data_IF_822348674636
#
_entry.id   IF_822348674636
#
_cell.length_a   1.000
_cell.length_b   1.000
_cell.length_c   1.000
_cell.angle_alpha   90.00
_cell.angle_beta   90.00
_cell.angle_gamma   90.00
#
_symmetry.space_group_name_H-M   'P 1'
#
loop_
_entity.id
_entity.type
_entity.pdbx_description
1 polymer ?
#
# COMPACT_ATOMS: atom_id res chain seq x y z
N UNK A 1 -5.22 0.93 -8.12
CA UNK A 1 -4.96 1.43 -7.05
C UNK A 1 -4.67 2.36 -6.84
N UNK A 2 -4.97 3.30 -5.36
CA UNK A 2 -4.20 4.41 -4.77
C UNK A 2 -4.92 5.03 -3.55
N UNK A 3 -4.61 6.26 -3.43
CA UNK A 3 -5.32 6.51 -1.91
C UNK A 3 -6.22 7.80 -2.42
N UNK A 4 -7.43 8.51 -1.28
CA UNK A 4 -7.71 9.65 -1.48
C UNK A 4 -7.83 9.89 -0.03
N UNK A 5 -7.45 11.45 -0.01
CA UNK A 5 -7.52 12.28 0.83
C UNK A 5 -8.21 12.96 1.14
N UNK A 6 -8.92 13.30 2.22
CA UNK A 6 -10.19 14.66 2.41
C UNK A 6 -9.69 15.31 3.64
N UNK A 7 -9.69 16.32 3.40
CA UNK A 7 -8.86 17.45 4.41
C UNK A 7 -9.91 18.77 4.20
N UNK A 8 -10.00 19.30 5.57
CA UNK A 8 -10.83 20.56 5.50
C UNK A 8 -10.36 21.66 5.31
N UNK A 9 -10.90 22.24 4.76
CA UNK A 9 -10.09 23.57 4.02
C UNK A 9 -9.26 24.48 4.76
N UNK A 10 -10.12 24.55 5.83
CA UNK A 10 -9.51 25.55 7.33
C UNK A 10 -8.06 24.72 8.03
N UNK A 11 -7.97 23.45 7.41
CA UNK A 11 -6.40 23.10 8.19
C UNK A 11 -5.55 23.11 7.05
N UNK A 12 -6.15 23.42 5.58
CA UNK A 12 -5.06 23.16 4.63
C UNK A 12 -4.81 24.63 5.12
N UNK A 13 -5.78 25.69 5.28
CA UNK A 13 -4.98 27.06 5.05
C UNK A 13 -4.52 27.72 6.33
N UNK A 14 -4.59 26.75 7.75
CA UNK A 14 -3.50 26.80 8.74
C UNK A 14 -2.56 27.01 8.47
N UNK A 15 -1.80 26.05 8.02
CA UNK A 15 -0.31 25.85 7.32
C UNK A 15 0.13 25.90 5.50
N UNK A 16 0.21 27.24 5.22
CA UNK A 16 0.36 27.01 3.66
C UNK A 16 1.44 25.91 3.32
N UNK A 17 2.38 25.92 4.00
CA UNK A 17 3.65 25.11 3.99
C UNK A 17 3.38 24.17 4.35
N UNK A 18 2.15 23.15 4.79
CA UNK A 18 2.07 22.52 5.22
C UNK A 18 2.39 21.18 4.21
N UNK A 19 3.69 19.94 4.52
CA UNK A 19 3.85 19.13 3.79
C UNK A 19 3.29 17.58 4.40
N UNK A 20 2.10 17.26 2.86
CA UNK A 20 1.82 16.01 3.59
C UNK A 20 2.63 14.82 2.89
N UNK A 21 3.35 13.83 3.54
CA UNK A 21 3.89 12.38 3.38
C UNK A 21 3.44 11.31 3.21
N UNK A 22 2.76 11.03 1.94
CA UNK A 22 2.47 9.18 1.85
C UNK A 22 3.59 8.37 1.22
N UNK A 23 3.71 7.77 2.75
CA UNK A 23 4.48 6.39 2.93
C UNK A 23 3.36 4.61 2.46
N UNK A 24 3.56 4.41 1.42
CA UNK A 24 3.58 2.50 1.06
C UNK A 24 4.21 1.85 0.92
N UNK A 25 4.31 0.47 1.36
CA UNK A 25 5.08 -0.35 0.96
C UNK A 25 4.21 -1.53 0.57
N UNK A 26 4.23 -1.92 -0.57
CA UNK A 26 3.86 -3.50 -0.98
C UNK A 26 4.52 -4.36 -1.36
N UNK A 27 4.03 -5.43 -1.50
CA UNK A 27 4.54 -7.01 -1.22
C UNK A 27 5.73 -7.19 -2.78
N UNK A 28 6.06 -7.50 -3.14
CA UNK A 28 7.10 -7.55 -4.57
C UNK A 28 6.00 -8.47 -5.72
N UNK A 29 5.51 -9.46 -5.20
CA UNK A 29 4.44 -9.82 -6.32
C UNK A 29 3.47 -8.80 -6.78
N UNK A 30 3.55 -7.51 -5.91
CA UNK A 30 2.55 -6.46 -6.73
C UNK A 30 3.30 -5.27 -6.97
N UNK A 31 3.54 -4.93 -8.80
CA UNK A 31 4.26 -4.14 -9.15
C UNK A 31 3.32 -2.86 -9.81
N UNK A 32 3.55 -1.94 -9.42
CA UNK A 32 2.92 -0.25 -10.01
C UNK A 32 3.29 0.02 -10.74
N UNK A 33 2.76 0.87 -11.61
CA UNK A 33 3.29 1.52 -12.59
C UNK A 33 3.08 2.95 -12.44
N UNK A 34 3.34 3.55 -11.83
CA UNK A 34 4.12 4.95 -11.82
C UNK A 34 4.55 6.12 -12.86
N UNK A 35 4.19 5.31 -14.30
CA UNK A 35 3.98 6.34 -15.74
C UNK A 35 2.42 6.62 -15.79
N UNK A 36 1.62 5.44 -15.22
CA UNK A 36 0.22 5.56 -15.47
C UNK A 36 -0.98 6.34 -14.33
N UNK A 37 0.48 7.01 -13.45
CA UNK A 37 0.05 8.20 -12.03
C UNK A 37 -0.93 9.02 -12.57
N UNK A 38 -2.02 9.25 -12.48
CA UNK A 38 -3.15 10.26 -12.28
C UNK A 38 -3.50 10.93 -10.78
N UNK A 39 -3.57 12.67 -10.87
CA UNK A 39 -4.27 13.38 -9.74
C UNK A 39 -5.15 13.53 -9.94
N UNK A 40 -6.21 13.79 -9.26
CA UNK A 40 -7.49 14.32 -9.00
C UNK A 40 -7.30 15.16 -7.78
N UNK A 41 -8.22 16.50 -7.78
CA UNK A 41 -8.24 17.57 -7.18
C UNK A 41 -9.43 17.92 -7.17
N UNK A 42 -10.50 17.87 -5.88
CA UNK A 42 -12.05 18.49 -5.97
C UNK A 42 -12.90 17.98 -7.31
N UNK A 43 -12.34 16.57 -7.50
CA UNK A 43 -13.22 16.15 -9.10
C UNK A 43 -12.69 16.31 -10.26
N UNK A 44 -11.19 17.47 -10.44
CA UNK A 44 -10.41 17.98 -11.66
C UNK A 44 -9.15 17.54 -11.57
N UNK A 45 -9.11 16.64 -12.94
CA UNK A 45 -8.33 15.94 -13.08
C UNK A 45 -7.42 17.01 -13.48
N UNK A 46 -5.79 16.86 -12.62
CA UNK A 46 -4.62 17.67 -13.03
C UNK A 46 -3.76 17.01 -13.89
N UNK A 47 -3.39 18.19 -14.55
CA UNK A 47 -2.58 17.82 -15.90
C UNK A 47 -1.39 17.36 -16.10
N UNK A 48 -0.25 18.34 -14.96
CA UNK A 48 0.48 18.17 -14.43
C UNK A 48 1.29 17.53 -12.89
N UNK A 49 0.91 16.56 -12.23
CA UNK A 49 0.92 15.89 -10.92
C UNK A 49 2.17 16.75 -10.32
N UNK A 50 2.84 17.27 -10.88
CA UNK A 50 4.10 18.11 -9.74
C UNK A 50 3.55 19.05 -9.33
N UNK A 51 2.33 20.15 -9.66
CA UNK A 51 1.96 20.47 -8.74
C UNK A 51 1.11 20.23 -7.47
N UNK A 52 0.92 19.26 -7.91
CA UNK A 52 0.53 18.41 -6.22
C UNK A 52 1.60 17.42 -5.61
N UNK A 53 2.69 16.71 -6.26
CA UNK A 53 3.20 15.95 -6.13
C UNK A 53 4.86 16.53 -5.90
N UNK A 54 5.28 17.19 -5.14
CA UNK A 54 6.38 17.91 -4.75
C UNK A 54 7.55 16.99 -5.13
N UNK A 55 8.00 15.72 -3.97
CA UNK A 55 8.56 15.27 -4.14
C UNK A 55 8.38 13.50 -4.46
N UNK A 56 9.25 12.73 -4.91
CA UNK A 56 9.18 11.49 -5.32
C UNK A 56 10.22 10.59 -4.85
N UNK A 57 9.83 9.39 -3.57
CA UNK A 57 10.92 8.51 -3.61
C UNK A 57 11.07 7.14 -3.96
N UNK A 58 11.41 6.24 -4.72
CA UNK A 58 10.88 4.93 -4.74
C UNK A 58 12.06 4.15 -4.54
N UNK A 59 12.12 3.22 -4.01
CA UNK A 59 12.69 1.67 -3.97
C UNK A 59 12.01 0.42 -4.90
N UNK A 60 12.31 0.46 -5.66
CA UNK A 60 11.54 -1.04 -6.31
C UNK A 60 11.64 -2.24 -5.94
N UNK A 61 10.77 -3.42 -5.89
CA UNK A 61 10.58 -4.04 -5.41
C UNK A 61 12.00 -5.02 -6.29
N UNK A 62 12.67 -6.22 -4.90
CA UNK A 62 13.35 -7.04 -5.72
C UNK A 62 12.58 -8.77 -5.25
N UNK A 63 11.84 -9.18 -6.40
CA UNK A 63 11.22 -10.71 -6.31
C UNK A 63 12.09 -11.64 -4.96
N UNK A 64 11.19 -11.76 -4.16
CA UNK A 64 11.09 -12.90 -2.78
C UNK A 64 11.89 -12.15 -1.95
N UNK A 65 12.79 -11.23 -2.40
CA UNK A 65 13.78 -10.55 -1.12
C UNK A 65 13.48 -9.26 -0.98
N UNK A 66 12.75 -8.46 -1.44
CA UNK A 66 12.30 -6.95 -0.65
C UNK A 66 11.00 -6.30 -1.39
N UNK A 67 10.14 -5.57 -0.37
CA UNK A 67 9.26 -5.29 -0.93
C UNK A 67 9.59 -3.78 -1.98
N UNK A 68 8.32 -3.47 -2.90
CA UNK A 68 8.57 -2.08 -3.19
C UNK A 68 8.09 -0.99 -1.79
N UNK A 69 8.91 -0.02 -1.91
CA UNK A 69 8.60 0.98 -1.02
C UNK A 69 8.36 2.26 -1.63
N UNK A 70 7.54 3.24 -1.61
CA UNK A 70 7.30 4.16 -2.22
C UNK A 70 6.63 5.26 -1.47
N UNK A 71 7.25 6.55 -1.30
CA UNK A 71 7.31 8.11 -0.68
C UNK A 71 7.05 9.29 -1.85
N UNK A 72 5.38 10.11 -1.15
CA UNK A 72 5.61 11.00 -2.10
C UNK A 72 5.14 12.33 -0.71
N UNK A 73 5.73 13.27 -1.05
CA UNK A 73 5.41 14.60 -0.80
C UNK A 73 4.85 15.03 -1.75
N UNK A 74 3.25 15.79 -0.98
CA UNK A 74 1.77 15.98 -1.14
C UNK A 74 1.53 17.34 -0.78
N UNK A 75 1.06 17.91 -1.40
CA UNK A 75 0.22 19.84 -1.34
C UNK A 75 -0.52 19.89 -1.38
N UNK A 76 -1.82 20.12 -1.15
CA UNK A 76 -3.32 20.68 -0.99
C UNK A 76 -3.01 21.69 -2.11
N UNK A 77 -3.25 21.98 -3.42
CA UNK A 77 -2.81 23.14 -4.57
C UNK A 77 -4.09 23.99 -4.04
N UNK A 78 -3.38 25.49 -3.98
CA UNK A 78 -4.42 26.72 -3.49
C UNK A 78 -5.92 26.70 -4.33
N UNK A 79 -6.55 26.98 -3.47
CA UNK A 79 -7.89 26.94 -4.02
C UNK A 79 -8.28 27.87 -5.52
N UNK A 80 -7.30 28.93 -5.77
CA UNK A 80 -7.03 30.01 -6.55
C UNK A 80 -6.65 29.52 -7.42
N UNK A 81 -5.69 28.67 -7.15
CA UNK A 81 -4.46 27.96 -8.26
C UNK A 81 -5.52 27.00 -9.19
N UNK A 82 -6.79 26.25 -8.49
CA UNK A 82 -7.25 25.56 -9.09
C UNK A 82 -9.07 26.37 -10.09
N UNK A 83 -8.80 27.11 -9.78
CA UNK A 83 -9.99 28.42 -10.65
C UNK A 83 -9.09 28.86 -11.93
N UNK A 84 -7.66 28.48 -12.28
CA UNK A 84 -7.40 28.96 -13.20
C UNK A 84 -7.75 27.79 -14.43
N UNK A 85 -7.77 26.38 -14.20
CA UNK A 85 -8.22 25.10 -14.99
C UNK A 85 -9.97 25.12 -14.55
N UNK A 86 -10.61 26.05 -14.66
CA UNK A 86 -12.67 26.15 -14.26
C UNK A 86 -12.92 26.85 -15.57
N UNK A 87 -11.55 27.84 -16.28
CA UNK A 87 -12.40 28.71 -17.59
C UNK A 87 -12.08 28.19 -18.72
N UNK A 88 -12.35 26.86 -18.44
CA UNK A 88 -12.92 25.96 -19.60
C UNK A 88 -14.15 24.75 -19.62
N UNK A 89 -15.06 25.23 -18.23
CA UNK A 89 -15.96 24.31 -18.22
C UNK A 89 -16.65 25.45 -17.64
N UNK A 90 -18.08 25.92 -19.08
CA UNK A 90 -19.05 26.33 -18.79
C UNK A 90 -20.21 25.71 -17.90
N UNK A 91 -21.24 26.50 -17.11
CA UNK A 91 -22.52 25.86 -16.61
C UNK A 91 -22.45 25.00 -15.38
N UNK A 92 -22.89 24.83 -13.92
CA UNK A 92 -23.86 25.66 -13.56
C UNK A 92 -23.41 25.02 -12.09
N UNK A 93 -23.81 25.41 -10.78
CA UNK A 93 -24.38 26.51 -10.12
C UNK A 93 -23.64 27.31 -9.48
N UNK A 94 -24.17 28.80 -9.24
CA UNK A 94 -23.92 29.37 -8.27
C UNK A 94 -24.64 29.56 -7.17
N UNK A 95 -24.81 29.03 -6.02
CA UNK A 95 -25.13 29.71 -5.21
C UNK A 95 -24.98 28.41 -3.30
N UNK A 96 -23.75 28.55 -2.98
CA UNK A 96 -23.74 28.85 -1.57
C UNK A 96 -22.13 29.35 -1.02
N UNK A 97 -22.46 31.18 -0.03
CA UNK A 97 -21.55 31.68 0.51
C UNK A 97 -21.57 30.67 2.04
N UNK A 98 -20.90 29.58 2.10
CA UNK A 98 -20.53 28.87 3.16
C UNK A 98 -19.17 29.26 3.57
N UNK A 99 -18.79 30.20 3.94
CA UNK A 99 -17.43 30.71 4.53
C UNK A 99 -16.95 29.42 5.35
N UNK A 100 -15.98 28.71 5.28
CA UNK A 100 -14.76 27.51 5.91
C UNK A 100 -14.71 26.42 6.15
N UNK A 101 -16.20 25.35 6.09
CA UNK A 101 -16.47 24.27 6.14
C UNK A 101 -16.26 23.09 4.94
N UNK A 102 -14.98 24.07 3.81
CA UNK A 102 -15.24 22.74 2.72
C UNK A 102 -14.29 22.07 2.67
N UNK A 103 -14.64 20.86 2.37
CA UNK A 103 -14.04 19.53 2.77
C UNK A 103 -13.52 19.62 1.26
N UNK A 104 -12.34 19.21 1.04
CA UNK A 104 -11.38 18.88 -0.07
C UNK A 104 -10.72 18.08 -0.05
N UNK A 105 -10.88 17.29 -1.39
CA UNK A 105 -11.03 15.50 -1.59
C UNK A 105 -9.50 15.84 -2.87
N UNK A 106 -8.43 15.15 -2.43
CA UNK A 106 -7.45 14.70 -3.36
C UNK A 106 -7.73 13.17 -3.82
N UNK A 107 -7.57 12.72 -5.10
CA UNK A 107 -7.70 11.14 -5.50
C UNK A 107 -6.16 11.39 -5.82
N UNK A 108 -5.89 9.84 -6.04
CA UNK A 108 -3.77 10.02 -6.36
C UNK A 108 -4.32 8.31 -6.72
N UNK A 109 -4.54 7.95 -7.74
CA UNK A 109 -4.48 6.42 -8.07
C UNK A 109 -3.18 6.18 -9.72
N UNK A 110 -3.29 4.97 -9.66
CA UNK A 110 -2.49 4.21 -10.58
C UNK A 110 -2.42 2.66 -11.15
N UNK A 111 -2.56 2.42 -11.95
CA UNK A 111 -2.40 0.90 -12.66
C UNK A 111 -1.30 0.10 -12.03
N UNK A 112 -1.44 -1.41 -11.89
CA UNK A 112 -0.80 -1.83 -10.95
C UNK A 112 -1.13 -3.65 -12.08
N UNK A 113 -0.45 -4.52 -11.57
CA UNK A 113 -0.18 -5.90 -11.78
C UNK A 113 0.28 -7.00 -10.70
N UNK A 114 -0.14 -8.24 -10.89
CA UNK A 114 0.15 -8.86 -10.01
C UNK A 114 0.98 -10.06 -10.47
N UNK A 115 2.10 -10.42 -9.41
CA UNK A 115 3.02 -11.72 -10.15
C UNK A 115 2.36 -13.00 -9.59
N UNK A 116 2.59 -14.47 -10.28
CA UNK A 116 2.63 -15.77 -9.85
C UNK A 116 3.26 -16.05 -8.80
N UNK A 117 2.67 -16.24 -7.49
CA UNK A 117 3.37 -16.92 -6.31
C UNK A 117 3.89 -18.30 -6.46
N UNK A 118 4.71 -18.84 -5.70
CA UNK A 118 5.07 -20.11 -6.01
C UNK A 118 4.33 -21.39 -4.83
N UNK A 119 3.85 -22.36 -5.32
CA UNK A 119 2.79 -23.42 -4.14
C UNK A 119 2.94 -23.22 -2.92
N UNK A 120 4.35 -23.27 -2.64
CA UNK A 120 4.58 -23.23 -1.16
C UNK A 120 4.66 -21.79 -0.51
N UNK A 121 4.17 -20.40 -1.48
CA UNK A 121 3.80 -18.86 -0.71
C UNK A 121 2.07 -18.96 -0.99
N UNK A 122 1.36 -19.55 -1.05
CA UNK A 122 -0.08 -19.73 -0.90
C UNK A 122 -0.31 -20.05 0.06
N UNK A 123 -1.10 -19.26 1.19
CA UNK A 123 -2.14 -19.71 1.92
C UNK A 123 -2.59 -21.20 1.56
N UNK A 124 -2.78 -21.50 3.16
CA UNK A 124 -3.79 -22.34 2.90
C UNK A 124 -5.42 -22.57 1.66
N UNK A 125 -5.66 -23.49 1.09
CA UNK A 125 -6.90 -23.70 0.23
C UNK A 125 -8.20 -22.67 0.41
N UNK A 126 -8.65 -22.56 1.74
CA UNK A 126 -9.54 -21.51 2.15
C UNK A 126 -8.78 -20.29 2.65
N UNK A 127 -8.68 -19.56 2.03
CA UNK A 127 -7.79 -17.95 1.99
C UNK A 127 -8.79 -17.29 1.85
N UNK A 128 -8.83 -15.99 2.18
CA UNK A 128 -9.58 -14.64 1.62
C UNK A 128 -8.60 -13.87 0.73
N UNK A 129 -7.36 -14.25 0.19
CA UNK A 129 -6.57 -13.48 -0.62
C UNK A 129 -5.60 -12.73 1.09
N UNK A 130 -4.76 -11.77 -0.14
CA UNK A 130 -3.52 -11.51 0.42
C UNK A 130 -4.04 -10.26 1.10
N UNK A 131 -3.64 -9.54 2.95
CA UNK A 131 -4.03 -8.68 3.20
C UNK A 131 -2.49 -7.49 2.83
N UNK A 132 -2.87 -6.17 2.19
CA UNK A 132 -1.97 -5.49 1.73
C UNK A 132 -1.59 -4.40 3.54
N UNK A 133 -0.06 -4.26 3.52
CA UNK A 133 0.17 -3.03 3.95
C UNK A 133 -0.25 -1.51 4.60
N UNK A 134 -1.01 -1.19 5.48
CA UNK A 134 -1.55 0.42 5.00
C UNK A 134 -0.81 1.31 4.73
N UNK A 135 -0.81 2.43 4.17
CA UNK A 135 0.09 3.25 4.17
C UNK A 135 0.02 4.38 5.11
N UNK A 136 1.09 4.68 5.22
CA UNK A 136 0.72 6.12 6.21
C UNK A 136 1.03 7.41 5.69
N UNK A 137 0.30 8.55 6.39
CA UNK A 137 0.01 9.59 5.50
C UNK A 137 0.96 10.29 6.52
N UNK A 138 1.85 11.33 6.62
CA UNK A 138 2.28 12.21 7.99
C UNK A 138 2.09 13.03 7.73
N UNK A 139 2.16 13.90 8.13
CA UNK A 139 1.50 15.53 8.41
C UNK A 139 2.26 16.42 9.13
N UNK A 140 3.49 17.58 8.20
CA UNK A 140 3.86 18.09 8.87
C UNK A 140 3.83 19.89 9.02
N UNK A 141 3.58 20.05 10.23
CA UNK A 141 2.99 21.13 10.53
C UNK A 141 4.31 21.96 10.87
N UNK A 142 4.70 23.45 10.18
CA UNK A 142 5.74 24.30 10.55
C UNK A 142 5.54 25.11 11.79
N UNK A 143 5.33 24.99 12.64
CA UNK A 143 4.84 26.02 13.63
C UNK A 143 5.62 27.31 13.32
N UNK A 144 5.25 28.36 12.67
CA UNK A 144 5.74 29.87 13.04
C UNK A 144 5.65 30.39 14.78
N UNK A 145 6.81 29.90 14.96
CA UNK A 145 6.52 30.79 16.69
C UNK A 145 6.84 32.72 15.75
N UNK A 146 5.46 32.99 16.25
CA UNK A 146 5.94 34.51 16.37
C UNK A 146 6.56 35.20 17.36
N UNK A 147 7.00 35.53 17.33
CA UNK A 147 8.45 35.97 18.30
C UNK A 147 7.86 37.69 18.36
N UNK A 148 6.85 37.74 19.21
CA UNK A 148 6.07 38.82 19.60
C UNK A 148 7.14 39.19 20.72
N UNK A 149 7.76 40.46 21.01
CA UNK A 149 8.63 41.03 21.70
C UNK A 149 8.20 40.84 23.14
N UNK A 150 8.87 40.93 24.85
CA UNK A 150 8.47 41.13 25.65
C UNK A 150 10.27 41.23 25.63
N UNK A 151 10.63 42.24 25.66
CA UNK A 151 11.87 42.73 26.48
C UNK A 151 11.72 43.33 27.75
N UNK A 152 12.40 42.84 28.96
CA UNK A 152 12.54 43.25 30.18
C UNK A 152 14.03 42.74 31.07
N UNK A 153 14.44 43.06 31.24
CA UNK A 153 16.09 42.98 31.95
C UNK A 153 15.99 42.35 32.70
N UNK A 154 16.95 41.40 34.01
CA UNK A 154 17.03 41.05 34.53
C UNK A 154 18.15 40.20 34.76
N UNK A 155 18.85 40.42 35.23
CA UNK A 155 20.49 39.78 36.06
C UNK A 155 21.25 38.32 35.67
N UNK A 156 22.33 38.26 35.77
CA UNK A 156 23.12 37.38 35.48
C UNK A 156 22.59 35.99 36.88
N UNK A 157 23.15 34.91 36.56
CA UNK A 157 23.89 33.93 37.42
C UNK A 157 24.63 32.95 37.00
N UNK A 158 25.79 32.46 37.27
CA UNK A 158 26.86 31.28 36.74
C UNK A 158 26.30 30.07 37.79
N UNK A 159 27.11 29.06 36.95
CA UNK A 159 27.50 27.62 36.78
C UNK A 159 26.42 26.47 36.83
N UNK A 160 25.87 25.85 36.34
CA UNK A 160 26.11 24.32 36.29
C UNK A 160 26.23 23.64 34.90
N UNK A 161 27.82 23.04 34.76
CA UNK A 161 27.28 22.20 33.72
C UNK A 161 26.72 20.65 33.78
N UNK A 162 26.13 20.67 32.49
CA UNK A 162 25.73 19.27 32.85
C UNK A 162 24.95 19.00 31.25
N UNK A 163 25.32 18.05 30.63
CA UNK A 163 25.45 17.52 29.48
C UNK A 163 23.48 17.36 29.64
N UNK A 164 22.76 18.14 28.72
CA UNK A 164 21.65 17.94 28.35
C UNK A 164 21.71 18.99 26.86
N UNK A 165 22.36 18.79 26.02
CA UNK A 165 21.82 18.94 24.47
C UNK A 165 21.40 18.18 23.73
N UNK A 166 20.31 17.81 24.36
CA UNK A 166 19.21 17.30 23.82
C UNK A 166 19.06 17.93 22.38
N UNK A 167 19.65 17.88 21.84
CA UNK A 167 19.19 18.83 20.28
C UNK A 167 17.83 18.88 20.00
N UNK A 168 17.14 19.87 20.37
CA UNK A 168 15.85 20.76 20.03
C UNK A 168 15.73 20.57 18.43
N UNK A 169 14.94 18.89 18.02
CA UNK A 169 15.17 18.59 17.04
C UNK A 169 13.70 19.72 16.08
N UNK A 170 13.84 21.19 15.72
CA UNK A 170 13.32 21.54 15.41
C UNK A 170 12.14 21.40 14.31
N UNK A 171 11.87 20.07 14.31
CA UNK A 171 11.05 19.85 13.51
C UNK A 171 9.68 20.37 13.75
N UNK A 172 8.80 20.56 13.44
CA UNK A 172 7.56 21.46 13.88
C UNK A 172 6.50 19.86 14.34
N UNK A 173 5.61 20.14 14.86
CA UNK A 173 4.87 18.64 15.44
C UNK A 173 4.21 17.93 14.20
N UNK A 174 4.27 16.79 14.27
CA UNK A 174 4.24 15.79 13.21
C UNK A 174 2.62 14.89 13.39
N UNK A 175 2.01 15.08 12.98
CA UNK A 175 0.80 14.33 13.15
C UNK A 175 0.75 12.85 12.02
N UNK A 176 0.34 11.68 12.51
CA UNK A 176 0.47 10.26 11.90
C UNK A 176 -0.84 9.59 11.45
N UNK A 177 -1.40 9.58 10.32
CA UNK A 177 -2.28 8.69 10.17
C UNK A 177 -2.50 8.00 9.29
N UNK A 178 -2.93 6.89 9.03
CA UNK A 178 -2.77 5.36 8.58
C UNK A 178 -4.07 5.07 7.94
N UNK A 179 -4.24 4.50 6.58
CA UNK A 179 -5.13 4.22 5.36
C UNK A 179 -5.60 2.74 5.94
N UNK A 180 -6.82 1.91 5.45
CA UNK A 180 -7.60 0.51 5.83
C UNK A 180 -6.24 -0.36 5.06
N UNK A 181 -6.15 -1.04 5.48
CA UNK A 181 -5.57 -2.70 4.72
C UNK A 181 -6.83 -2.83 3.44
N UNK A 182 -5.50 -2.98 2.37
CA UNK A 182 -6.47 -3.44 1.08
C UNK A 182 -6.26 -5.03 1.15
N UNK A 183 -7.56 -5.72 0.93
CA UNK A 183 -7.49 -6.92 0.69
C UNK A 183 -7.13 -7.46 -0.87
N UNK A 184 -6.35 -7.96 -1.24
CA UNK A 184 -6.01 -8.57 -2.87
C UNK A 184 -6.06 -10.09 -3.22
N UNK A 185 -7.11 -10.29 -3.86
CA UNK A 185 -7.04 -12.32 -4.42
C UNK A 185 -5.75 -12.05 -5.72
N UNK A 186 -5.30 -13.23 -5.43
CA UNK A 186 -4.30 -13.93 -6.04
C UNK A 186 -5.11 -15.20 -7.32
N UNK A 187 -4.77 -15.51 -8.27
CA UNK A 187 -5.13 -16.62 -8.84
C UNK A 187 -4.13 -17.64 -8.25
N UNK A 188 -5.62 -18.38 -7.24
CA UNK A 188 -4.82 -19.65 -6.59
C UNK A 188 -4.39 -20.91 -7.89
N UNK A 189 -3.05 -21.30 -7.51
CA UNK A 189 -2.99 -22.75 -8.42
C UNK A 189 -4.01 -23.79 -7.62
N UNK A 190 -4.30 -24.90 -8.73
CA UNK A 190 -5.07 -25.56 -8.72
C UNK A 190 -3.95 -26.76 -7.66
N UNK A 191 -4.40 -26.68 -6.26
CA UNK A 191 -3.79 -27.54 -5.49
C UNK A 191 -4.25 -29.48 -5.96
N UNK A 192 -5.70 -29.37 -6.96
CA UNK A 192 -5.82 -30.82 -6.51
C UNK A 192 -5.71 -31.64 -7.69
N UNK A 193 -5.36 -30.74 -9.09
CA UNK A 193 -5.08 -31.64 -10.25
C UNK A 193 -3.74 -32.19 -9.68
N UNK A 194 -2.69 -31.90 -9.37
CA UNK A 194 -1.47 -32.72 -9.03
C UNK A 194 -1.72 -33.89 -8.18
N UNK A 195 -2.68 -33.95 -7.12
CA UNK A 195 -2.89 -34.59 -5.97
C UNK A 195 -3.53 -36.17 -6.95
N UNK A 196 -4.37 -35.76 -7.84
CA UNK A 196 -5.11 -36.87 -8.52
C UNK A 196 -4.26 -37.42 -9.25
N UNK A 197 -3.06 -36.79 -9.79
CA UNK A 197 -1.91 -37.65 -10.72
C UNK A 197 -1.24 -38.27 -9.75
N UNK A 198 -1.15 -38.06 -8.91
CA UNK A 198 -0.23 -39.01 -7.52
C UNK A 198 -1.07 -40.30 -7.14
N UNK A 199 -2.30 -39.91 -7.01
CA UNK A 199 -3.48 -41.10 -6.69
C UNK A 199 -3.05 -42.32 -7.94
N UNK A 200 -3.48 -41.57 -8.79
CA UNK A 200 -3.38 -42.71 -10.17
C UNK A 200 -2.26 -43.53 -10.59
N UNK A 201 -1.22 -42.25 -10.36
CA UNK A 201 0.36 -42.83 -10.35
C UNK A 201 1.04 -43.91 -9.49
N UNK A 202 0.64 -43.61 -8.22
CA UNK A 202 0.96 -44.50 -7.11
C UNK A 202 0.00 -46.02 -7.04
N UNK A 203 -1.21 -45.63 -7.14
CA UNK A 203 -2.54 -46.90 -7.76
C UNK A 203 -1.97 -48.00 -8.85
N UNK A 204 -1.31 -47.22 -9.90
CA UNK A 204 -0.89 -48.39 -10.89
C UNK A 204 0.72 -48.44 -10.37
N UNK A 205 1.64 -48.10 -9.90
CA UNK A 205 3.16 -48.61 -9.37
C UNK A 205 2.56 -49.91 -8.37
N UNK A 206 1.42 -49.71 -7.51
CA UNK A 206 0.89 -50.58 -6.02
C UNK A 206 0.78 -51.96 -7.36
N UNK A 207 -0.42 -51.81 -8.54
CA UNK A 207 -0.74 -52.81 -8.94
C UNK A 207 0.09 -53.68 -9.89
N UNK A 208 1.13 -52.89 -10.24
CA UNK A 208 2.31 -53.54 -11.07
C UNK A 208 3.11 -54.20 -9.76
N UNK A 209 3.66 -53.87 -9.11
CA UNK A 209 4.81 -54.24 -8.29
C UNK A 209 4.01 -55.35 -7.47
N UNK A 210 2.26 -55.26 -6.78
CA UNK A 210 1.98 -56.07 -6.71
C UNK A 210 1.59 -57.74 -7.45
N UNK A 211 0.96 -57.07 -8.57
CA UNK A 211 1.04 -58.14 -9.73
C UNK A 211 2.21 -59.31 -10.00
N UNK A 212 3.37 -58.21 -10.04
CA UNK A 212 4.72 -59.26 -10.36
C UNK A 212 4.90 -59.86 -9.46
N UNK A 213 4.81 -59.13 -8.00
CA UNK A 213 5.07 -60.00 -7.00
C UNK A 213 4.18 -61.30 -6.49
N UNK A 214 2.96 -60.89 -7.02
CA UNK A 214 2.25 -62.59 -6.95
C UNK A 214 2.50 -63.05 -7.91
N UNK A 215 2.89 -62.51 -9.21
CA UNK A 215 3.16 -63.77 -9.79
C UNK A 215 4.42 -64.39 -9.64
N UNK A 216 5.85 -64.00 -8.98
CA UNK A 216 7.05 -64.59 -8.31
C UNK A 216 6.67 -65.58 -7.30
N UNK A 217 5.65 -65.32 -5.98
CA UNK A 217 5.68 -66.05 -5.52
C UNK A 217 4.69 -67.04 -5.37
N UNK A 218 3.29 -66.83 -5.84
CA UNK A 218 2.38 -67.88 -5.95
C UNK A 218 3.19 -68.89 -6.76
N UNK A 219 2.78 -69.86 -5.71
CA UNK A 219 3.11 -71.75 -6.41
C UNK A 219 1.48 -71.96 -6.72
N UNK A 220 1.23 -72.54 -7.62
CA UNK A 220 0.52 -73.25 -8.29
C UNK A 220 0.27 -74.59 -8.14
N UNK A 221 -0.59 -75.63 -6.88
CA UNK A 221 -0.55 -76.97 -6.66
C UNK A 221 -2.05 -77.18 -7.21
N UNK A 222 -1.95 -78.21 -8.26
CA UNK A 222 -2.68 -79.19 -9.19
C UNK A 222 -3.75 -79.73 -7.88
N UNK A 223 -5.27 -79.72 -7.93
CA UNK A 223 -5.60 -80.19 -6.53
C UNK A 223 -6.40 -81.39 -7.46
N UNK A 224 -6.49 -82.29 -7.51
CA UNK A 224 -7.28 -83.34 -8.08
C UNK A 224 -8.39 -83.46 -7.93
N UNK A 225 -9.11 -83.07 -8.68
CA UNK A 225 -10.76 -82.88 -8.19
C UNK A 225 -11.36 -84.91 -8.08
N UNK A 226 -12.03 -85.44 -7.05
CA UNK A 226 -12.42 -86.38 -7.27
C UNK A 226 -13.97 -86.87 -7.79
N UNK A 227 -13.80 -87.12 -9.22
CA UNK A 227 -14.90 -87.44 -9.56
C UNK A 227 -15.20 -88.62 -9.30
N UNK A 228 -17.09 -87.94 -8.83
CA UNK A 228 -18.47 -88.90 -7.84
C UNK A 228 -18.80 -90.09 -9.01
#
# INVERSE_FOLDING_TARGET
MGIEIEMKQEEIDRDPRQEIVYFEELPWWLTIYLHTLKVEVDGIQIKYPTRVITKKTIKPSIQRERPYSFTMTLNFPSSDDMKVNLSNIQSEDRNSKKKNTQLRKMKIYFEYEKDLLLYTEYSSDANRGFDLNPAALILYSSKTKNKDQDDELGHDNLHQSGLNSSASDHRGSSVRYWTTCALVDLATPDFSMPYNVIIVTSTAMALFFGSVFNLLVRDFKLIKIKKK
#
